data_IF_175558749124
#
_entry.id   IF_175558749124
#
_cell.length_a   1.000
_cell.length_b   1.000
_cell.length_c   1.000
_cell.angle_alpha   90.00
_cell.angle_beta   90.00
_cell.angle_gamma   90.00
#
_symmetry.space_group_name_H-M   'P 1'
#
loop_
_entity.id
_entity.type
_entity.pdbx_description
1 polymer ?
#
# COMPACT_ATOMS: atom_id res chain seq x y z
N UNK A 1 2.43 -11.01 -13.06
CA UNK A 1 3.71 -11.54 -13.61
C UNK A 1 4.23 -12.79 -11.91
N UNK A 2 4.49 -11.74 -11.58
CA UNK A 2 4.98 -12.42 -10.10
C UNK A 2 4.21 -13.47 -9.11
N UNK A 3 3.26 -13.02 -8.90
CA UNK A 3 2.01 -14.33 -8.37
C UNK A 3 1.62 -15.82 -8.36
N UNK A 4 1.61 -15.61 -10.08
CA UNK A 4 1.77 -17.01 -10.61
C UNK A 4 3.19 -17.98 -10.53
N UNK A 5 3.74 -17.35 -11.03
CA UNK A 5 5.09 -17.71 -10.80
C UNK A 5 5.82 -18.58 -9.19
N UNK A 6 4.91 -17.21 -8.72
CA UNK A 6 5.01 -17.94 -7.03
C UNK A 6 4.20 -19.02 -6.71
N UNK A 7 3.17 -19.01 -6.93
CA UNK A 7 1.76 -20.37 -6.88
C UNK A 7 2.21 -21.52 -7.27
N UNK A 8 2.87 -21.43 -8.76
CA UNK A 8 3.73 -22.49 -9.79
C UNK A 8 4.59 -22.95 -8.52
N UNK A 9 5.79 -22.48 -8.10
CA UNK A 9 6.87 -22.74 -6.92
C UNK A 9 6.35 -23.26 -5.53
N UNK A 10 5.08 -22.88 -5.20
CA UNK A 10 4.50 -23.66 -3.59
C UNK A 10 3.93 -24.77 -4.01
N UNK A 11 2.83 -25.13 -5.29
CA UNK A 11 2.15 -26.18 -5.36
C UNK A 11 3.23 -27.42 -4.98
N UNK A 12 4.38 -27.62 -5.34
CA UNK A 12 5.03 -29.39 -4.66
C UNK A 12 5.28 -29.06 -3.26
N UNK A 13 5.13 -27.90 -2.04
CA UNK A 13 5.06 -27.53 -1.23
C UNK A 13 3.82 -28.35 -0.39
N UNK A 14 3.06 -27.75 -1.20
CA UNK A 14 1.14 -28.12 -0.53
C UNK A 14 1.27 -29.81 -0.78
N UNK A 15 2.00 -30.45 -2.00
CA UNK A 15 1.86 -31.41 -2.09
C UNK A 15 3.02 -32.29 -1.50
N UNK A 16 4.07 -31.93 -1.03
CA UNK A 16 4.66 -32.57 -0.35
C UNK A 16 4.81 -33.75 0.92
N UNK A 17 5.00 -35.19 0.48
CA UNK A 17 4.85 -36.36 1.32
C UNK A 17 6.00 -36.64 1.47
N UNK A 18 6.58 -37.24 2.83
CA UNK A 18 7.59 -37.56 3.86
C UNK A 18 8.01 -36.73 4.95
N UNK A 19 8.74 -37.19 5.57
CA UNK A 19 9.78 -35.99 6.56
C UNK A 19 9.60 -34.60 6.50
N UNK A 20 8.64 -34.30 7.91
CA UNK A 20 8.43 -32.88 8.12
C UNK A 20 7.32 -32.47 6.95
N UNK A 21 6.27 -33.73 5.87
CA UNK A 21 5.49 -32.75 5.31
C UNK A 21 4.55 -32.43 6.19
N UNK A 22 3.91 -32.77 7.02
CA UNK A 22 2.88 -31.29 7.86
C UNK A 22 3.30 -30.16 8.01
N UNK A 23 4.66 -30.16 8.46
CA UNK A 23 4.94 -28.62 8.38
C UNK A 23 5.07 -27.66 6.77
N UNK A 24 5.35 -28.22 5.77
CA UNK A 24 5.62 -28.31 4.60
C UNK A 24 4.46 -27.54 3.83
N UNK A 25 3.42 -29.03 3.93
CA UNK A 25 2.07 -29.02 3.30
C UNK A 25 1.18 -27.39 4.22
N UNK A 26 1.24 -27.19 5.48
CA UNK A 26 0.77 -26.40 6.60
C UNK A 26 1.37 -24.93 5.92
N UNK A 27 2.59 -24.80 5.79
CA UNK A 27 2.95 -23.91 4.93
C UNK A 27 2.77 -23.72 3.69
N UNK A 28 2.79 -23.95 3.31
CA UNK A 28 2.39 -24.09 1.30
C UNK A 28 0.82 -24.17 1.38
N UNK A 29 -0.37 -24.53 1.81
CA UNK A 29 -1.59 -24.20 1.58
C UNK A 29 -1.72 -23.20 1.97
N UNK A 30 -1.42 -22.66 3.29
CA UNK A 30 -1.65 -21.02 3.71
C UNK A 30 -0.88 -19.89 2.74
N UNK A 31 0.12 -20.09 2.11
CA UNK A 31 0.75 -19.22 1.16
C UNK A 31 0.15 -19.47 0.14
N UNK A 32 -0.08 -20.69 -0.73
CA UNK A 32 -1.18 -20.91 -1.81
C UNK A 32 -2.35 -20.13 -1.94
N UNK A 33 -3.40 -20.36 -0.53
CA UNK A 33 -4.74 -19.60 -0.15
C UNK A 33 -4.23 -18.12 -0.28
N UNK A 34 -3.62 -17.93 0.10
CA UNK A 34 -2.97 -16.06 1.20
C UNK A 34 -2.74 -15.44 -1.02
N UNK A 35 -2.21 -16.60 -1.72
CA UNK A 35 -1.58 -15.65 -3.41
C UNK A 35 -2.95 -15.67 -3.96
N UNK A 36 -3.69 -16.96 -3.69
CA UNK A 36 -4.68 -17.08 -4.56
C UNK A 36 -6.15 -15.48 -4.04
N UNK A 37 -6.19 -15.35 -2.55
CA UNK A 37 -6.96 -14.52 -1.94
C UNK A 37 -6.74 -12.98 -2.25
N UNK A 38 -4.95 -12.59 -2.28
CA UNK A 38 -4.30 -11.50 -2.36
C UNK A 38 -4.39 -10.73 -4.21
N UNK A 39 -4.60 -11.72 -5.11
CA UNK A 39 -4.90 -11.93 -6.47
C UNK A 39 -6.41 -11.84 -6.67
N UNK A 40 -7.09 -12.19 -6.26
CA UNK A 40 -9.09 -11.65 -6.05
C UNK A 40 -8.99 -10.07 -5.64
N UNK A 41 -9.17 -10.59 -4.19
CA UNK A 41 -8.90 -9.29 -3.70
C UNK A 41 -8.44 -8.13 -3.71
N UNK A 42 -7.12 -8.10 -3.53
CA UNK A 42 -6.22 -7.28 -3.74
C UNK A 42 -6.33 -6.30 -4.94
N UNK A 43 -6.52 -6.92 -5.90
CA UNK A 43 -6.99 -6.23 -7.18
C UNK A 43 -8.20 -5.22 -6.95
N UNK A 44 -9.05 -5.33 -6.23
CA UNK A 44 -10.25 -5.11 -6.14
C UNK A 44 -9.79 -3.61 -5.02
N UNK A 45 -9.44 -4.46 -4.10
CA UNK A 45 -9.30 -4.00 -2.30
C UNK A 45 -8.49 -2.44 -2.63
N UNK A 46 -7.53 -2.93 -3.22
CA UNK A 46 -6.03 -1.78 -3.38
C UNK A 46 -6.48 -0.40 -4.16
N UNK A 47 -7.48 -0.18 -5.30
CA UNK A 47 -8.20 0.80 -5.47
C UNK A 47 -8.88 1.57 -4.44
N UNK A 48 -9.54 0.42 -4.19
CA UNK A 48 -10.76 1.06 -3.31
C UNK A 48 -10.17 1.87 -1.89
N UNK A 49 -9.57 1.10 -1.28
CA UNK A 49 -8.09 1.23 -0.20
C UNK A 49 -7.49 2.84 -0.46
N UNK A 50 -7.46 2.80 -1.97
CA UNK A 50 -6.53 3.84 -2.13
C UNK A 50 -7.68 5.15 -2.42
N UNK A 51 -8.26 4.84 -3.04
CA UNK A 51 -9.95 6.03 -2.45
C UNK A 51 -10.38 6.83 -1.01
N UNK A 52 -10.16 5.68 -0.77
CA UNK A 52 -11.35 5.71 0.40
C UNK A 52 -9.89 6.56 1.60
N UNK A 53 -8.64 6.51 1.38
CA UNK A 53 -7.40 6.86 2.19
C UNK A 53 -7.46 8.42 1.48
N UNK A 54 -7.40 8.52 0.43
CA UNK A 54 -7.59 9.97 -0.21
C UNK A 54 -8.45 10.58 -0.24
N UNK A 55 -9.79 10.07 0.38
CA UNK A 55 -10.98 11.45 0.78
C UNK A 55 -10.84 11.26 2.20
N UNK A 56 -10.39 10.74 2.90
CA UNK A 56 -10.43 10.71 4.53
C UNK A 56 -9.03 11.49 4.78
N UNK A 57 -8.07 11.50 3.90
CA UNK A 57 -6.74 12.38 3.73
C UNK A 57 -7.38 13.63 3.84
N UNK A 58 -6.76 15.13 4.50
CA UNK A 58 -6.70 16.32 4.72
C UNK A 58 -6.87 16.87 3.01
N UNK A 59 -7.42 17.57 2.43
CA UNK A 59 -6.58 18.27 1.22
C UNK A 59 -6.24 19.30 1.86
N UNK A 60 -4.86 19.39 1.51
CA UNK A 60 -3.81 20.01 1.61
C UNK A 60 -4.10 21.50 0.79
N UNK A 61 -4.92 22.33 1.31
CA UNK A 61 -5.46 23.73 0.34
C UNK A 61 -4.33 24.06 -0.61
N UNK A 62 -3.73 24.27 -2.03
CA UNK A 62 -2.51 24.72 -2.60
C UNK A 62 -2.52 26.20 -2.14
N UNK A 63 -3.99 26.67 -2.46
CA UNK A 63 -4.14 27.68 -2.48
C UNK A 63 -3.76 28.79 -0.99
N UNK A 64 -4.02 28.26 0.42
CA UNK A 64 -3.14 28.56 1.71
C UNK A 64 -1.68 29.43 1.56
N UNK A 65 -0.91 28.63 0.94
CA UNK A 65 0.57 29.17 1.01
C UNK A 65 0.78 29.88 0.05
N UNK A 66 -0.45 31.01 -0.95
CA UNK A 66 -0.10 31.26 -1.90
C UNK A 66 -0.28 33.20 -1.41
N UNK A 67 -1.15 33.16 -0.07
CA UNK A 67 -1.59 33.89 0.50
C UNK A 67 -0.74 34.60 1.70
N UNK A 68 0.18 33.92 2.21
CA UNK A 68 1.30 34.27 2.63
C UNK A 68 2.28 35.39 1.99
N UNK A 69 1.67 36.79 2.16
CA UNK A 69 2.28 37.82 1.44
C UNK A 69 3.49 37.84 2.65
N UNK A 70 5.04 38.13 2.28
CA UNK A 70 6.19 38.02 3.22
C UNK A 70 5.48 39.85 3.87
N UNK A 71 5.89 39.47 5.13
CA UNK A 71 5.77 40.42 6.38
C UNK A 71 6.35 41.41 5.27
N UNK A 72 5.65 42.70 5.03
CA UNK A 72 5.99 43.96 4.27
C UNK A 72 7.17 44.45 5.27
N UNK A 73 8.23 44.86 4.69
CA UNK A 73 9.61 45.48 5.20
C UNK A 73 9.23 46.71 6.13
N UNK A 74 9.53 46.49 7.10
CA UNK A 74 9.03 47.40 8.11
C UNK A 74 9.92 49.15 7.39
N UNK A 75 9.46 49.71 6.89
CA UNK A 75 10.02 51.00 6.48
C UNK A 75 9.85 51.83 7.47
N UNK A 76 10.69 51.59 8.74
CA UNK A 76 10.69 53.00 9.45
C UNK A 76 11.06 54.30 9.07
N UNK A 77 10.49 54.88 8.49
CA UNK A 77 10.93 56.55 8.75
C UNK A 77 9.42 57.58 8.60
N UNK A 78 9.11 58.09 9.71
CA UNK A 78 9.30 59.52 9.49
C UNK A 78 9.92 60.22 10.44
N UNK A 79 11.61 60.78 9.99
CA UNK A 79 11.46 61.89 11.24
C UNK A 79 11.95 63.02 10.19
N UNK A 80 11.12 63.55 9.82
CA UNK A 80 11.48 65.60 9.41
C UNK A 80 11.40 66.17 10.64
#
# INVERSE_FOLDING_TARGET
MTSLAFILGVVPLVFAEGAGAEMRQSLGTAVFAGMLGVTAFGLIFTPIFYVVVRKLAPRKNPNADLHQTPPAPASGTPSA
#
